data_IF_396958054111
#
_entry.id   IF_396958054111
#
_cell.length_a   1.000
_cell.length_b   1.000
_cell.length_c   1.000
_cell.angle_alpha   90.00
_cell.angle_beta   90.00
_cell.angle_gamma   90.00
#
_symmetry.space_group_name_H-M   'P 1'
#
loop_
_entity.id
_entity.type
_entity.pdbx_description
1 polymer ?
#
# COMPACT_ATOMS: atom_id res chain seq x y z
N UNK A 1 13.81 50.26 -69.01
CA UNK A 1 13.74 49.69 -70.22
C UNK A 1 13.40 48.05 -69.69
N UNK A 2 12.41 46.78 -70.04
CA UNK A 2 12.37 45.65 -70.49
C UNK A 2 13.11 45.26 -71.58
N UNK A 3 13.12 43.96 -72.38
CA UNK A 3 12.46 43.23 -71.50
C UNK A 3 14.01 42.14 -71.62
N UNK A 4 13.65 40.48 -71.74
CA UNK A 4 13.60 39.21 -72.46
C UNK A 4 13.54 38.23 -71.93
N UNK A 5 12.02 37.71 -72.30
CA UNK A 5 11.66 36.04 -72.01
C UNK A 5 12.25 34.75 -72.12
N UNK A 6 12.09 33.96 -71.05
CA UNK A 6 11.93 32.45 -71.21
C UNK A 6 12.40 31.30 -71.79
N UNK A 7 12.67 30.13 -72.38
CA UNK A 7 12.18 29.13 -70.99
C UNK A 7 12.56 27.99 -70.24
N UNK A 8 12.19 26.78 -69.49
CA UNK A 8 11.98 25.44 -68.94
C UNK A 8 13.24 25.31 -69.68
N UNK A 9 14.22 24.10 -68.10
CA UNK A 9 14.13 22.86 -68.33
C UNK A 9 13.75 22.32 -66.77
N UNK A 10 13.43 21.13 -67.10
CA UNK A 10 12.89 20.27 -65.85
C UNK A 10 13.41 19.19 -65.61
N UNK A 11 13.54 19.08 -64.15
CA UNK A 11 14.35 17.85 -63.63
C UNK A 11 13.77 16.98 -62.28
N UNK A 12 12.55 16.34 -62.21
CA UNK A 12 11.89 16.00 -60.67
C UNK A 12 13.07 15.03 -59.80
N UNK A 13 13.15 15.82 -58.63
CA UNK A 13 13.66 14.35 -57.78
C UNK A 13 13.05 15.20 -56.36
N UNK A 14 11.89 13.91 -55.69
CA UNK A 14 11.54 13.58 -54.78
C UNK A 14 11.87 13.90 -53.58
N UNK A 15 10.41 13.84 -53.12
CA UNK A 15 10.19 14.13 -51.29
C UNK A 15 11.43 13.60 -50.37
N UNK A 16 11.43 14.20 -49.62
CA UNK A 16 12.13 13.74 -47.80
C UNK A 16 10.83 14.93 -47.11
N UNK A 17 10.21 14.19 -46.54
CA UNK A 17 9.22 15.05 -45.52
C UNK A 17 10.15 14.76 -44.07
N UNK A 18 11.15 15.45 -43.82
CA UNK A 18 11.75 15.41 -42.55
C UNK A 18 10.35 15.46 -41.25
N UNK A 19 10.02 14.95 -40.78
CA UNK A 19 9.04 15.06 -39.73
C UNK A 19 10.07 14.95 -38.39
N UNK A 20 9.63 16.10 -37.88
CA UNK A 20 10.43 16.28 -36.17
C UNK A 20 9.85 14.78 -35.55
N UNK A 21 10.43 13.97 -35.48
CA UNK A 21 10.58 12.73 -34.36
C UNK A 21 10.61 13.33 -33.30
N UNK A 22 10.15 14.55 -32.22
CA UNK A 22 10.46 14.75 -31.03
C UNK A 22 10.35 13.16 -30.13
N UNK A 23 10.85 12.22 -30.57
CA UNK A 23 10.53 11.17 -29.66
C UNK A 23 10.96 11.59 -27.80
N UNK A 24 9.83 11.36 -27.59
CA UNK A 24 9.42 11.31 -26.45
C UNK A 24 10.45 10.63 -25.21
N UNK A 25 11.22 10.98 -24.06
CA UNK A 25 11.97 10.27 -23.41
C UNK A 25 11.06 9.17 -22.72
N UNK A 26 11.57 8.38 -22.97
CA UNK A 26 11.29 6.78 -22.29
C UNK A 26 10.54 6.81 -21.08
N UNK A 27 9.45 6.73 -20.81
CA UNK A 27 8.31 6.55 -19.49
C UNK A 27 9.24 5.17 -18.06
N UNK A 28 9.77 5.69 -17.62
CA UNK A 28 10.62 5.28 -16.41
C UNK A 28 9.43 4.94 -15.88
N UNK A 29 8.55 4.04 -15.85
CA UNK A 29 6.65 4.25 -15.41
C UNK A 29 6.15 2.80 -14.94
N UNK A 30 6.38 2.71 -13.39
CA UNK A 30 5.44 1.44 -12.85
C UNK A 30 4.14 1.44 -13.89
N UNK A 31 4.11 0.04 -13.69
CA UNK A 31 2.40 -0.49 -13.89
C UNK A 31 1.61 -0.06 -13.32
N UNK A 32 -0.02 0.31 -13.26
CA UNK A 32 -1.26 0.54 -12.32
C UNK A 32 -1.45 -0.69 -12.10
N UNK A 33 -1.77 -1.04 -11.20
CA UNK A 33 -2.24 -2.62 -10.53
C UNK A 33 -3.77 -2.36 -10.00
N UNK A 34 -4.00 -1.43 -9.39
CA UNK A 34 -5.37 -0.93 -8.54
C UNK A 34 -5.68 0.57 -9.29
N UNK A 35 -6.50 1.31 -9.32
CA UNK A 35 -7.05 2.26 -9.35
C UNK A 35 -7.27 3.10 -8.28
N UNK A 36 -7.70 4.22 -8.08
CA UNK A 36 -8.27 4.39 -6.99
C UNK A 36 -9.47 3.94 -6.77
N UNK A 37 -10.58 3.49 -7.66
CA UNK A 37 -11.85 3.19 -7.60
C UNK A 37 -11.84 1.96 -6.90
N UNK A 38 -10.40 1.15 -7.48
CA UNK A 38 -9.90 0.02 -7.14
C UNK A 38 -9.53 -0.44 -5.36
N UNK A 39 -9.15 0.63 -5.02
CA UNK A 39 -8.48 0.37 -3.46
C UNK A 39 -9.48 1.00 -2.57
N UNK A 40 -10.23 1.93 -3.08
CA UNK A 40 -11.70 2.43 -2.40
C UNK A 40 -12.49 1.23 -2.27
N UNK A 41 -12.99 0.26 -3.13
CA UNK A 41 -13.29 -0.96 -3.22
C UNK A 41 -13.41 -1.82 -2.46
N UNK A 42 -11.84 -2.17 -2.71
CA UNK A 42 -10.49 -2.85 -1.77
C UNK A 42 -11.12 -2.88 -0.29
N UNK A 43 -10.71 -1.56 0.37
CA UNK A 43 -10.70 -1.58 1.30
C UNK A 43 -12.10 -1.51 2.44
N UNK A 44 -13.02 -1.23 1.41
CA UNK A 44 -14.61 -1.47 1.59
C UNK A 44 -14.62 -3.14 1.86
N UNK A 45 -14.38 -4.19 1.04
CA UNK A 45 -14.41 -5.39 1.05
C UNK A 45 -13.77 -5.82 2.53
N UNK A 46 -12.03 -5.26 2.39
CA UNK A 46 -11.85 -5.87 3.79
C UNK A 46 -12.91 -5.19 5.65
N UNK A 47 -13.06 -4.05 5.33
CA UNK A 47 -14.01 -3.67 6.20
C UNK A 47 -15.07 -4.85 6.37
N UNK A 48 -15.89 -5.47 5.65
CA UNK A 48 -16.95 -6.21 5.41
C UNK A 48 -16.59 -7.30 6.20
N UNK A 49 -15.31 -8.12 5.78
CA UNK A 49 -14.48 -9.24 6.34
C UNK A 49 -14.21 -9.08 7.39
N UNK A 50 -13.46 -7.98 8.27
CA UNK A 50 -13.33 -7.68 9.34
C UNK A 50 -15.04 -8.09 10.39
N UNK A 51 -15.94 -7.24 9.94
CA UNK A 51 -16.99 -7.16 10.57
C UNK A 51 -17.77 -8.33 10.22
N UNK A 52 -17.93 -9.26 9.78
CA UNK A 52 -17.96 -10.61 9.47
C UNK A 52 -17.32 -11.62 10.19
N UNK A 53 -16.06 -11.69 10.17
CA UNK A 53 -15.14 -12.47 10.63
C UNK A 53 -15.01 -12.36 12.55
N UNK A 54 -15.17 -11.55 13.22
CA UNK A 54 -14.81 -10.73 14.47
C UNK A 54 -16.23 -10.61 14.82
N UNK A 55 -17.78 -10.44 14.06
CA UNK A 55 -18.91 -10.26 14.53
C UNK A 55 -19.09 -8.83 15.40
N UNK A 56 -18.52 -7.85 14.86
CA UNK A 56 -18.34 -6.66 15.70
C UNK A 56 -19.27 -5.95 15.94
N UNK A 57 -20.61 -6.45 15.04
CA UNK A 57 -21.85 -5.36 15.19
C UNK A 57 -22.75 -6.17 16.09
N UNK A 58 -22.38 -7.28 16.79
CA UNK A 58 -23.57 -8.15 17.53
C UNK A 58 -23.22 -7.94 19.30
N UNK A 59 -24.26 -6.94 19.88
CA UNK A 59 -24.30 -7.19 20.90
C UNK A 59 -23.60 -8.22 22.07
N UNK A 60 -23.71 -9.16 21.75
CA UNK A 60 -22.57 -10.49 22.68
C UNK A 60 -21.12 -10.94 22.13
N UNK A 61 -20.76 -9.53 21.37
CA UNK A 61 -19.33 -9.58 21.00
C UNK A 61 -18.15 -9.54 21.99
N UNK A 62 -17.42 -10.80 22.35
CA UNK A 62 -16.72 -10.92 23.92
C UNK A 62 -15.89 -10.34 24.12
N UNK A 63 -15.45 -9.39 22.88
CA UNK A 63 -14.03 -8.56 22.33
C UNK A 63 -14.21 -7.75 22.01
N UNK A 64 -13.17 -6.38 22.51
CA UNK A 64 -13.17 -5.69 21.60
C UNK A 64 -12.14 -5.59 20.50
N UNK A 65 -12.57 -5.07 19.58
CA UNK A 65 -11.53 -5.27 18.19
C UNK A 65 -10.95 -4.09 18.40
N UNK A 66 -9.65 -3.96 18.00
CA UNK A 66 -8.61 -2.94 18.62
C UNK A 66 -7.90 -3.16 16.76
N UNK A 67 -8.02 -2.02 16.06
CA UNK A 67 -6.77 -1.50 14.92
C UNK A 67 -5.84 -0.57 14.73
N UNK A 68 -4.82 -1.29 14.47
CA UNK A 68 -2.91 -1.27 14.93
C UNK A 68 -2.28 -1.29 13.33
N UNK A 69 -2.29 -0.05 12.93
CA UNK A 69 -1.49 0.56 11.64
C UNK A 69 -0.12 0.92 12.03
N UNK A 70 0.87 -0.35 11.20
CA UNK A 70 2.01 -0.31 11.04
C UNK A 70 2.86 1.14 10.71
N UNK A 71 3.44 1.95 10.70
CA UNK A 71 3.49 3.57 9.77
C UNK A 71 4.52 2.57 8.77
N UNK A 72 4.63 3.60 7.60
CA UNK A 72 3.11 4.89 7.30
C UNK A 72 2.20 4.68 7.16
N UNK A 73 1.74 4.26 6.01
CA UNK A 73 0.82 3.72 5.24
C UNK A 73 -0.16 2.98 5.89
N UNK A 74 0.35 1.57 6.55
CA UNK A 74 -0.36 0.63 7.18
C UNK A 74 -0.96 1.33 8.15
N UNK A 75 -0.82 2.73 8.69
CA UNK A 75 -1.41 3.36 10.18
C UNK A 75 -2.87 4.11 9.30
N UNK A 76 -2.22 4.89 8.27
CA UNK A 76 -3.81 5.48 7.20
C UNK A 76 -4.52 4.38 7.09
N UNK A 77 -3.90 2.86 6.46
CA UNK A 77 -5.16 2.33 6.21
C UNK A 77 -5.82 1.60 7.18
N UNK A 78 -4.95 2.21 8.31
CA UNK A 78 -5.86 1.28 9.97
C UNK A 78 -7.25 2.24 9.83
N UNK A 79 -7.23 3.72 10.16
CA UNK A 79 -8.21 4.73 10.22
C UNK A 79 -9.02 4.68 9.14
N UNK A 80 -8.50 4.66 7.28
CA UNK A 80 -9.79 3.89 6.76
C UNK A 80 -10.84 2.93 6.74
N UNK A 81 -10.15 1.75 7.35
CA UNK A 81 -10.90 0.80 7.88
C UNK A 81 -11.31 0.82 8.94
N UNK A 82 -11.24 1.80 9.47
CA UNK A 82 -11.57 2.29 11.22
C UNK A 82 -13.18 3.03 10.49
N UNK A 83 -12.86 4.05 9.67
CA UNK A 83 -13.56 5.01 9.47
C UNK A 83 -15.15 4.07 7.84
N UNK A 84 -14.62 3.22 7.23
CA UNK A 84 -15.51 2.24 7.02
C UNK A 84 -16.08 1.35 7.36
N UNK A 85 -15.69 0.75 8.50
CA UNK A 85 -16.06 -0.40 9.93
C UNK A 85 -17.36 0.84 10.32
N UNK A 86 -17.02 1.74 10.80
CA UNK A 86 -18.35 3.09 11.55
C UNK A 86 -19.67 3.26 10.82
N UNK A 87 -19.00 3.12 9.07
CA UNK A 87 -20.05 3.75 7.99
C UNK A 87 -20.91 2.63 8.20
N UNK A 88 -20.26 1.18 8.38
CA UNK A 88 -21.22 0.32 7.93
C UNK A 88 -21.99 -0.55 9.42
N UNK A 89 -21.49 0.08 10.28
CA UNK A 89 -22.16 -0.82 11.57
C UNK A 89 -22.50 0.50 12.63
N UNK A 90 -22.18 1.55 12.46
CA UNK A 90 -22.53 2.69 13.38
C UNK A 90 -20.96 2.55 14.51
N UNK A 91 -20.80 1.59 14.22
CA UNK A 91 -19.36 1.52 15.75
C UNK A 91 -18.05 1.78 15.31
N UNK A 92 -17.39 2.75 15.55
CA UNK A 92 -16.12 3.04 15.83
C UNK A 92 -15.11 2.11 16.18
N UNK A 93 -14.56 1.26 15.51
CA UNK A 93 -13.11 0.88 16.37
C UNK A 93 -11.84 1.19 17.00
N UNK A 94 -11.76 1.43 17.69
CA UNK A 94 -10.36 1.67 18.63
C UNK A 94 -9.20 1.77 17.27
N UNK A 95 -8.05 3.00 17.28
CA UNK A 95 -7.37 3.01 16.29
C UNK A 95 -6.10 3.12 16.88
N UNK A 96 -4.94 2.93 16.84
CA UNK A 96 -3.53 2.74 16.87
C UNK A 96 -2.61 2.55 16.24
N UNK A 97 -1.56 3.14 16.25
CA UNK A 97 -0.19 3.15 15.32
C UNK A 97 1.14 2.32 16.48
N UNK A 98 1.73 1.27 15.57
CA UNK A 98 2.45 0.84 16.50
C UNK A 98 4.07 0.98 15.55
N UNK A 99 5.22 1.67 16.07
CA UNK A 99 6.34 1.95 15.58
C UNK A 99 7.39 0.42 15.93
N UNK A 100 7.42 -0.09 14.60
CA UNK A 100 8.48 -1.64 14.95
C UNK A 100 9.88 -0.97 14.62
N UNK A 101 10.14 0.04 13.87
CA UNK A 101 12.00 0.54 13.55
C UNK A 101 12.60 0.18 14.57
N UNK A 102 12.25 -0.17 16.22
CA UNK A 102 13.42 -0.99 17.21
C UNK A 102 13.67 -2.06 17.06
N UNK A 103 12.92 -2.96 16.24
CA UNK A 103 12.73 -4.03 16.40
C UNK A 103 12.71 -4.97 14.93
N UNK A 104 13.28 -4.29 14.19
CA UNK A 104 13.36 -4.66 12.80
C UNK A 104 14.77 -5.67 13.07
N UNK A 105 15.36 -6.71 12.41
CA UNK A 105 16.11 -7.74 12.34
C UNK A 105 17.27 -6.94 11.53
N UNK A 106 17.16 -6.39 10.75
CA UNK A 106 18.40 -5.71 9.53
C UNK A 106 19.02 -4.08 10.31
N UNK A 107 18.29 -3.42 11.84
CA UNK A 107 18.74 -2.27 12.20
C UNK A 107 20.35 -2.22 11.75
N UNK A 108 21.01 -3.39 11.51
CA UNK A 108 22.75 -3.44 11.41
C UNK A 108 23.00 -3.18 9.94
N UNK A 109 22.13 -3.69 9.18
CA UNK A 109 22.53 -3.68 7.65
C UNK A 109 21.37 -2.74 6.84
N UNK A 110 20.79 -2.09 7.39
CA UNK A 110 19.79 -0.94 6.87
C UNK A 110 20.09 0.37 7.18
N UNK A 111 19.77 1.30 6.53
CA UNK A 111 20.07 2.75 7.21
C UNK A 111 18.97 3.08 7.72
N UNK A 112 19.14 4.08 9.28
CA UNK A 112 18.44 4.50 10.43
C UNK A 112 16.98 5.01 9.35
N UNK A 113 15.97 4.58 9.92
CA UNK A 113 14.66 5.33 9.42
C UNK A 113 14.69 6.47 10.88
N UNK A 114 13.63 7.21 10.52
CA UNK A 114 13.17 8.32 12.35
C UNK A 114 12.41 6.99 12.68
N UNK A 115 12.01 7.41 14.40
CA UNK A 115 11.75 7.07 15.18
C UNK A 115 10.68 7.62 14.98
N UNK A 116 9.20 6.70 15.04
CA UNK A 116 7.51 7.17 14.77
C UNK A 116 6.84 6.76 15.95
N UNK A 117 5.75 7.65 16.38
CA UNK A 117 5.40 7.44 17.29
C UNK A 117 4.56 6.07 17.33
N UNK A 118 4.84 5.47 18.47
CA UNK A 118 3.71 4.19 18.99
C UNK A 118 2.55 4.94 19.95
N UNK A 119 1.38 4.71 19.06
CA UNK A 119 0.08 5.65 20.02
C UNK A 119 -1.16 4.48 20.08
N UNK A 120 -1.01 4.27 21.32
CA UNK A 120 -2.26 2.96 21.29
C UNK A 120 -3.82 3.69 22.05
N UNK A 121 -4.61 3.05 21.58
CA UNK A 121 -6.10 3.66 22.16
C UNK A 121 -6.28 3.72 23.51
N UNK A 122 -7.26 4.58 24.07
CA UNK A 122 -7.49 4.46 25.76
C UNK A 122 -8.39 3.10 26.16
N UNK A 123 -7.44 2.68 27.24
CA UNK A 123 -7.79 1.27 27.76
C UNK A 123 -6.77 0.07 27.02
N UNK A 124 -5.88 0.48 25.99
CA UNK A 124 -4.83 -0.55 25.65
C UNK A 124 -5.05 -1.19 24.76
N UNK A 125 -4.32 -2.71 24.83
CA UNK A 125 -4.89 -4.23 23.76
C UNK A 125 -4.73 -5.31 24.72
N UNK A 126 -5.05 -5.19 25.88
CA UNK A 126 -4.78 -5.81 26.51
C UNK A 126 -6.28 -6.75 26.84
N UNK A 127 -6.67 -8.51 26.35
CA UNK A 127 -7.38 -9.42 26.21
C UNK A 127 -7.86 -8.92 25.07
N UNK A 128 -7.69 -7.58 24.38
CA UNK A 128 -8.78 -7.51 22.95
C UNK A 128 -8.01 -8.26 21.43
N UNK A 129 -8.93 -8.22 20.60
CA UNK A 129 -8.85 -8.63 19.03
C UNK A 129 -8.01 -7.87 18.88
N UNK A 130 -6.58 -7.82 18.64
CA UNK A 130 -5.71 -6.73 18.08
C UNK A 130 -5.60 -7.69 16.19
N UNK A 131 -6.47 -6.39 14.74
CA UNK A 131 -6.09 -6.47 14.01
C UNK A 131 -4.66 -5.43 13.53
N UNK A 132 -3.65 -6.52 13.18
CA UNK A 132 -2.52 -5.47 12.80
C UNK A 132 -2.77 -5.05 11.77
N UNK A 133 -2.20 -4.28 11.04
CA UNK A 133 -2.71 -3.11 9.24
C UNK A 133 -1.82 -3.13 8.92
N UNK A 134 -0.80 -3.24 7.74
CA UNK A 134 0.23 -2.73 6.69
C UNK A 134 -0.47 -2.81 5.54
N UNK A 135 0.27 -1.90 4.50
CA UNK A 135 -0.21 -1.92 3.13
C UNK A 135 0.37 -2.99 2.30
N UNK A 136 1.38 -3.61 2.54
CA UNK A 136 1.98 -4.78 1.67
C UNK A 136 2.59 -5.95 2.50
N UNK A 137 2.35 -6.74 2.64
CA UNK A 137 2.44 -8.20 3.18
C UNK A 137 3.64 -8.87 2.15
N UNK A 138 4.97 -9.13 2.14
CA UNK A 138 5.92 -9.36 1.15
C UNK A 138 6.74 -10.59 2.33
N UNK A 139 8.11 -10.31 2.67
CA UNK A 139 9.14 -11.72 3.59
C UNK A 139 8.51 -11.77 4.73
N UNK A 140 7.39 -11.03 5.70
CA UNK A 140 6.61 -11.38 7.11
C UNK A 140 7.33 -10.66 7.82
N UNK A 141 8.86 -9.72 7.50
CA UNK A 141 9.67 -9.55 8.82
C UNK A 141 9.11 -8.09 9.53
N UNK A 142 8.45 -7.56 8.64
CA UNK A 142 7.75 -6.42 9.45
C UNK A 142 6.35 -6.66 10.09
N UNK A 143 5.75 -7.38 9.77
CA UNK A 143 4.64 -7.95 11.13
C UNK A 143 5.62 -8.77 11.80
N UNK A 144 5.98 -9.68 12.12
CA UNK A 144 7.22 -10.13 13.18
C UNK A 144 7.76 -9.13 14.17
N UNK A 145 8.28 -8.23 13.58
CA UNK A 145 9.02 -7.07 14.59
C UNK A 145 7.83 -6.29 15.06
N UNK A 146 6.67 -5.96 14.04
CA UNK A 146 5.17 -5.63 14.64
C UNK A 146 4.40 -6.56 16.11
N UNK A 147 4.35 -7.90 16.13
CA UNK A 147 3.91 -8.96 16.92
C UNK A 147 5.23 -8.45 18.02
N UNK A 148 6.76 -8.64 18.01
CA UNK A 148 7.32 -8.14 18.97
C UNK A 148 7.44 -6.71 19.74
N UNK A 149 6.78 -6.00 18.79
CA UNK A 149 6.70 -4.32 19.72
C UNK A 149 5.35 -4.31 20.61
N UNK A 150 4.50 -5.26 19.65
CA UNK A 150 3.16 -5.25 20.55
C UNK A 150 3.08 -6.44 21.62
N UNK A 151 4.34 -6.98 22.18
CA UNK A 151 4.31 -7.82 23.22
C UNK A 151 5.00 -6.42 24.46
N UNK A 152 5.63 -5.46 23.86
CA UNK A 152 6.19 -4.71 25.13
C UNK A 152 5.38 -3.31 25.14
N UNK A 153 3.93 -3.55 24.15
CA UNK A 153 2.28 -2.43 24.68
C UNK A 153 1.63 -3.14 25.71
N UNK A 154 1.27 -4.61 25.51
CA UNK A 154 0.25 -5.61 26.05
C UNK A 154 0.23 -7.02 25.92
N UNK A 155 -1.04 -7.82 26.31
CA UNK A 155 -1.13 -8.77 25.88
C UNK A 155 -2.55 -8.99 25.36
N UNK A 156 -2.80 -8.90 24.12
CA UNK A 156 -4.23 -9.26 23.29
C UNK A 156 -4.26 -10.66 23.10
N UNK A 157 -5.38 -10.49 22.96
CA UNK A 157 -5.99 -12.23 23.24
C UNK A 157 -6.17 -12.73 22.01
N UNK A 158 -5.88 -12.19 20.97
CA UNK A 158 -5.95 -12.47 19.54
C UNK A 158 -5.42 -11.72 18.49
N UNK A 159 -4.36 -11.86 17.77
CA UNK A 159 -3.89 -11.29 17.25
C UNK A 159 -4.22 -11.47 15.53
N UNK A 160 -4.51 -10.57 14.52
CA UNK A 160 -5.02 -11.04 13.30
C UNK A 160 -3.76 -10.17 12.68
N UNK A 161 -3.79 -9.92 11.32
CA UNK A 161 -3.20 -9.13 10.20
C UNK A 161 -4.33 -8.79 8.89
N UNK A 162 -4.15 -7.79 8.45
CA UNK A 162 -4.73 -6.89 7.63
C UNK A 162 -4.23 -6.15 6.48
N UNK A 163 -4.16 -6.96 5.56
CA UNK A 163 -2.80 -5.97 4.33
C UNK A 163 -3.67 -5.49 2.92
N UNK A 164 -3.61 -4.49 2.86
CA UNK A 164 -3.92 -4.02 1.34
C UNK A 164 -3.39 -4.76 0.20
N UNK A 165 -1.52 -5.50 0.28
CA UNK A 165 -1.63 -6.05 -0.55
C UNK A 165 -0.71 -7.48 -0.36
N UNK A 166 -0.76 -8.68 -0.88
CA UNK A 166 0.30 -9.99 -0.30
C UNK A 166 0.59 -9.88 -1.88
N UNK A 167 1.64 -9.68 -1.31
CA UNK A 167 3.03 -10.43 -3.42
C UNK A 167 3.81 -11.00 -2.95
N UNK A 168 3.08 -11.89 -1.68
CA UNK A 168 4.40 -13.28 -1.74
C UNK A 168 5.91 -13.77 -1.01
N UNK A 169 6.30 -13.95 -1.24
CA UNK A 169 7.85 -14.13 -1.46
C UNK A 169 7.96 -14.24 0.06
N UNK A 170 7.24 -14.79 1.13
CA UNK A 170 7.29 -15.25 2.65
C UNK A 170 8.90 -16.38 2.90
N UNK A 171 9.63 -15.26 3.76
CA UNK A 171 11.26 -16.03 4.84
C UNK A 171 10.17 -16.36 5.95
N UNK A 172 9.56 -15.79 6.38
CA UNK A 172 9.34 -16.20 7.95
C UNK A 172 6.98 -17.06 7.88
N UNK A 173 6.58 -17.55 8.31
CA UNK A 173 4.78 -18.43 8.31
C UNK A 173 4.51 -17.76 8.91
N UNK A 174 4.34 -16.22 8.30
CA UNK A 174 3.05 -15.22 8.31
C UNK A 174 2.32 -14.93 7.35
N UNK A 175 1.06 -15.24 7.36
CA UNK A 175 0.17 -14.64 6.32
C UNK A 175 -1.35 -13.70 6.80
N UNK A 176 -1.94 -13.16 6.22
CA UNK A 176 -2.63 -12.18 6.37
C UNK A 176 -3.92 -13.39 6.53
N UNK A 177 -4.83 -12.01 7.41
CA UNK A 177 -6.41 -12.68 7.56
C UNK A 177 -7.25 -12.36 6.43
N UNK A 178 -6.62 -10.85 6.27
CA UNK A 178 -7.14 -9.93 5.31
C UNK A 178 -6.48 -9.71 4.21
N UNK A 179 -6.70 -10.32 2.97
CA UNK A 179 -6.00 -9.62 2.14
C UNK A 179 -6.73 -8.53 1.21
N UNK A 180 -6.22 -7.49 0.66
CA UNK A 180 -6.70 -6.81 -0.20
C UNK A 180 -6.80 -7.48 -1.72
N UNK A 181 -5.45 -7.91 -1.92
CA UNK A 181 -5.30 -8.58 -3.60
C UNK A 181 -4.05 -9.46 -3.08
N UNK A 182 -4.11 -10.37 -4.28
CA UNK A 182 -2.79 -11.06 -4.51
C UNK A 182 -2.55 -10.93 -5.67
N UNK A 183 -0.94 -10.33 -5.41
CA UNK A 183 -0.55 -9.68 -6.63
C UNK A 183 1.17 -10.69 -6.84
N UNK A 184 0.94 -11.52 -7.66
CA UNK A 184 2.40 -12.67 -8.03
C UNK A 184 3.18 -11.48 -8.78
N UNK A 185 4.44 -11.56 -7.73
CA UNK A 185 5.41 -10.79 -8.22
C UNK A 185 6.97 -11.56 -8.57
N UNK A 186 7.84 -10.72 -9.20
CA UNK A 186 9.01 -11.63 -9.12
C UNK A 186 10.13 -10.55 -8.13
N UNK A 187 11.24 -11.00 -7.87
CA UNK A 187 11.55 -10.69 -6.34
C UNK A 187 12.37 -9.04 -6.73
N UNK A 188 12.48 -8.79 -8.01
CA UNK A 188 12.92 -7.99 -8.63
C UNK A 188 12.11 -6.70 -8.98
N UNK A 189 10.96 -7.00 -9.03
CA UNK A 189 9.29 -5.84 -8.79
C UNK A 189 9.23 -5.23 -7.51
N UNK A 190 8.69 -4.21 -7.27
CA UNK A 190 8.46 -3.87 -6.09
C UNK A 190 6.82 -3.34 -6.44
N UNK A 191 6.57 -3.57 -5.40
CA UNK A 191 4.99 -3.20 -5.33
C UNK A 191 4.72 -1.76 -4.30
N UNK A 192 4.14 -0.63 -5.03
CA UNK A 192 3.91 0.33 -4.62
C UNK A 192 2.35 0.95 -3.79
N UNK A 193 2.51 1.25 -2.89
CA UNK A 193 1.01 1.44 -2.33
C UNK A 193 0.85 3.18 -2.30
N UNK A 194 0.00 4.09 -2.48
CA UNK A 194 0.21 5.27 -2.68
C UNK A 194 -1.21 5.48 -2.01
N UNK A 195 -1.68 6.04 -1.29
CA UNK A 195 -2.65 6.96 -0.38
C UNK A 195 -2.65 8.03 -0.10
N UNK A 196 -3.95 8.68 -0.58
CA UNK A 196 -3.95 10.31 -0.66
C UNK A 196 -3.29 10.91 0.67
N UNK A 197 -3.70 10.44 1.34
CA UNK A 197 -3.24 11.30 2.87
C UNK A 197 -1.31 11.48 3.19
N UNK A 198 -1.16 10.31 2.57
CA UNK A 198 0.68 10.49 1.98
C UNK A 198 1.03 11.01 0.89
N UNK A 199 0.49 10.31 0.06
CA UNK A 199 0.75 10.58 -1.42
C UNK A 199 0.16 11.17 -2.80
N UNK A 200 -0.93 11.82 -2.34
CA UNK A 200 -2.20 12.88 -3.23
C UNK A 200 -2.82 11.84 -4.13
N UNK A 201 -3.15 11.02 -4.08
CA UNK A 201 -4.03 9.79 -4.74
C UNK A 201 -3.82 8.65 -4.21
N UNK A 202 -4.73 7.66 -4.49
CA UNK A 202 -5.04 6.37 -4.08
C UNK A 202 -4.22 5.72 -5.79
N UNK A 203 -3.23 4.42 -5.24
CA UNK A 203 -3.03 3.49 -6.17
C UNK A 203 -2.50 2.59 -5.95
N UNK A 204 -2.08 1.32 -6.93
CA UNK A 204 -1.40 0.37 -6.29
C UNK A 204 -0.31 0.28 -7.75
N UNK A 205 0.86 0.22 -8.19
CA UNK A 205 1.63 0.52 -8.63
C UNK A 205 2.77 -0.87 -8.59
N UNK A 206 2.92 -1.62 -9.86
CA UNK A 206 4.32 -2.49 -10.07
C UNK A 206 5.23 -1.63 -10.35
N UNK A 207 6.09 -1.73 -9.82
CA UNK A 207 7.76 -1.43 -10.95
C UNK A 207 8.94 -2.46 -10.52
N UNK A 208 9.22 -2.54 -12.03
CA UNK A 208 10.40 -3.67 -12.26
C UNK A 208 11.57 -2.52 -11.15
N UNK A 209 12.59 -2.71 -10.66
CA UNK A 209 13.51 -2.42 -9.91
C UNK A 209 14.84 -2.36 -11.53
N UNK A 210 15.20 -1.12 -11.40
CA UNK A 210 16.10 -0.54 -12.81
C UNK A 210 17.32 -1.22 -12.19
N UNK A 211 18.01 -1.97 -12.89
CA UNK A 211 19.33 -2.63 -13.24
C UNK A 211 20.14 -1.77 -12.74
N UNK A 212 20.74 -1.18 -11.41
CA UNK A 212 21.81 -0.72 -11.15
C UNK A 212 23.15 -1.18 -11.20
#
# INVERSE_FOLDING_TARGET
MPPEENPADGSATRASSDGRGTGQPGRSGGRELLSAADVSRTIARIAHQIIEKTALDQSDSRRQVVLVGIPTRGSTLAQRLAAKIEEFTGIAPPVGSLDTTLYRDDLRSKPHRPLERTSMPVGGVDNCLVILVDDVLFSGRTVRSALDALRDVGRPQIVQLAVLVDRGHRELPIRADYVGKNIPTARSEDVLVLLSEHDGRDAVELRTGGED
#
